data_IF_400438024509
#
_entry.id   IF_400438024509
#
_cell.length_a   1.000
_cell.length_b   1.000
_cell.length_c   1.000
_cell.angle_alpha   90.00
_cell.angle_beta   90.00
_cell.angle_gamma   90.00
#
_symmetry.space_group_name_H-M   'P 1'
#
loop_
_entity.id
_entity.type
_entity.pdbx_description
1 polymer ?
#
# COMPACT_ATOMS: atom_id res chain seq x y z
N UNK A 1 6.65 -54.36 -5.98
CA UNK A 1 5.19 -55.31 -6.55
C UNK A 1 4.60 -56.18 -7.53
N UNK A 2 6.14 -57.37 -7.55
CA UNK A 2 5.38 -57.80 -8.71
C UNK A 2 4.23 -57.98 -9.27
N UNK A 3 3.43 -58.57 -8.77
CA UNK A 3 1.47 -58.63 -9.24
C UNK A 3 1.36 -57.04 -10.09
N UNK A 4 1.94 -55.83 -9.96
CA UNK A 4 1.69 -54.98 -10.73
C UNK A 4 2.24 -54.90 -12.02
N UNK A 5 3.68 -55.10 -11.56
CA UNK A 5 4.63 -55.54 -13.07
C UNK A 5 3.79 -56.37 -14.05
N UNK A 6 3.68 -58.03 -13.68
CA UNK A 6 2.67 -58.92 -13.92
C UNK A 6 1.86 -58.59 -14.95
N UNK A 7 1.18 -57.18 -14.21
CA UNK A 7 -0.38 -56.85 -14.80
C UNK A 7 0.33 -55.99 -16.34
N UNK A 8 0.91 -55.22 -16.01
CA UNK A 8 1.64 -54.27 -16.71
C UNK A 8 2.00 -54.71 -18.40
N UNK A 9 2.78 -56.30 -17.96
CA UNK A 9 2.86 -57.16 -19.12
C UNK A 9 2.30 -57.71 -19.60
N UNK A 10 1.15 -58.03 -18.98
CA UNK A 10 0.16 -58.84 -19.78
C UNK A 10 -0.64 -57.54 -20.61
N UNK A 11 -1.06 -56.46 -20.03
CA UNK A 11 -1.58 -55.68 -20.94
C UNK A 11 -1.30 -54.81 -21.89
N UNK A 12 0.42 -54.78 -21.86
CA UNK A 12 1.80 -54.45 -23.12
C UNK A 12 1.70 -56.22 -24.23
N UNK A 13 1.49 -57.19 -23.99
CA UNK A 13 1.97 -58.17 -24.70
C UNK A 13 0.18 -58.16 -25.19
N UNK A 14 -0.90 -57.83 -24.91
CA UNK A 14 -2.23 -58.06 -25.31
C UNK A 14 -2.64 -56.54 -26.51
N UNK A 15 -1.40 -55.59 -26.61
CA UNK A 15 -1.66 -54.33 -27.23
C UNK A 15 -0.79 -54.77 -28.64
N UNK A 16 0.53 -55.04 -28.26
CA UNK A 16 1.41 -55.67 -28.83
C UNK A 16 0.76 -56.50 -30.11
N UNK A 17 -0.43 -57.61 -29.91
CA UNK A 17 -1.02 -58.48 -30.63
C UNK A 17 -2.01 -57.50 -31.32
N UNK A 18 -2.37 -56.20 -31.20
CA UNK A 18 -3.68 -55.96 -32.18
C UNK A 18 -3.16 -55.53 -33.82
N UNK A 19 -3.36 -55.49 -34.90
CA UNK A 19 -3.34 -55.04 -35.99
C UNK A 19 -2.38 -53.65 -35.82
N UNK A 20 -1.64 -53.66 -36.72
CA UNK A 20 -0.71 -52.02 -37.15
C UNK A 20 -2.09 -50.91 -37.14
N UNK A 21 -2.57 -51.29 -37.71
CA UNK A 21 -3.74 -49.91 -38.23
C UNK A 21 -4.37 -49.18 -36.76
N UNK A 22 -4.54 -50.49 -35.83
CA UNK A 22 -5.57 -50.22 -34.62
C UNK A 22 -4.70 -49.82 -34.27
N UNK A 23 -3.16 -49.96 -33.73
CA UNK A 23 -2.45 -49.35 -32.76
C UNK A 23 -1.81 -48.09 -33.17
N UNK A 24 -1.82 -47.61 -34.25
CA UNK A 24 -1.64 -46.54 -34.72
C UNK A 24 -2.99 -45.33 -34.65
N UNK A 25 -4.26 -45.78 -34.94
CA UNK A 25 -5.20 -45.22 -34.04
C UNK A 25 -5.22 -44.90 -32.69
N UNK A 26 -5.08 -45.74 -31.79
CA UNK A 26 -4.59 -45.81 -30.35
C UNK A 26 -3.26 -44.55 -30.18
N UNK A 27 -2.96 -44.56 -31.00
CA UNK A 27 -1.66 -43.75 -30.09
C UNK A 27 -2.40 -42.20 -31.10
N UNK A 28 -2.73 -42.19 -32.34
CA UNK A 28 -3.25 -40.72 -32.38
C UNK A 28 -4.53 -40.37 -31.78
N UNK A 29 -5.06 -41.26 -31.10
CA UNK A 29 -5.85 -40.48 -29.95
C UNK A 29 -6.02 -40.31 -29.05
N UNK A 30 -4.50 -40.44 -28.67
CA UNK A 30 -3.76 -40.30 -26.81
C UNK A 30 -3.34 -38.73 -27.26
N UNK A 31 -2.64 -38.39 -28.62
CA UNK A 31 -2.02 -37.18 -28.34
C UNK A 31 -3.01 -36.31 -28.52
N UNK A 32 -3.84 -35.82 -28.58
CA UNK A 32 -4.85 -34.83 -28.58
C UNK A 32 -5.60 -34.67 -26.93
N UNK A 33 -5.57 -35.97 -26.08
CA UNK A 33 -5.56 -35.92 -25.00
C UNK A 33 -4.44 -35.41 -23.91
N UNK A 34 -3.44 -35.47 -24.48
CA UNK A 34 -2.00 -35.07 -23.69
C UNK A 34 -2.20 -32.97 -23.86
N UNK A 35 -2.66 -32.57 -25.08
CA UNK A 35 -2.75 -31.29 -24.84
C UNK A 35 -3.95 -30.55 -24.41
N UNK A 36 -4.56 -31.33 -23.99
CA UNK A 36 -5.64 -30.45 -23.51
C UNK A 36 -6.23 -30.65 -21.85
N UNK A 37 -5.06 -30.54 -21.11
CA UNK A 37 -4.81 -30.52 -20.12
C UNK A 37 -3.93 -29.10 -19.60
N UNK A 38 -3.63 -28.16 -20.70
CA UNK A 38 -3.26 -27.21 -20.46
C UNK A 38 -4.09 -26.02 -20.64
N UNK A 39 -4.92 -26.35 -19.43
CA UNK A 39 -5.71 -24.49 -19.18
C UNK A 39 -4.58 -24.13 -17.91
N UNK A 40 -3.72 -23.57 -18.01
CA UNK A 40 -3.14 -22.86 -17.79
C UNK A 40 -3.87 -21.40 -17.27
N UNK A 41 -4.31 -21.42 -16.36
CA UNK A 41 -4.92 -20.25 -16.24
C UNK A 41 -3.84 -18.64 -16.47
N UNK A 42 -4.29 -18.06 -17.77
CA UNK A 42 -3.49 -17.26 -18.19
C UNK A 42 -3.23 -15.70 -17.57
N UNK A 43 -1.78 -15.77 -16.95
CA UNK A 43 -1.75 -14.61 -15.55
C UNK A 43 -1.73 -13.26 -17.15
N UNK A 44 -2.87 -12.26 -17.00
CA UNK A 44 -2.69 -11.15 -17.31
C UNK A 44 -2.06 -9.74 -16.37
N UNK A 45 -1.41 -9.11 -17.13
CA UNK A 45 -0.96 -7.81 -16.13
C UNK A 45 -1.43 -6.55 -16.74
N UNK A 46 -2.27 -6.25 -15.62
CA UNK A 46 -2.02 -4.60 -15.84
C UNK A 46 -1.00 -2.98 -15.34
N UNK A 47 -0.89 -1.73 -16.42
CA UNK A 47 0.16 -1.29 -15.67
C UNK A 47 -0.81 0.08 -15.76
N UNK A 48 -0.37 0.98 -14.63
CA UNK A 48 -1.18 2.32 -14.61
C UNK A 48 -0.09 3.24 -14.16
N UNK A 49 0.16 4.58 -14.63
CA UNK A 49 0.93 5.16 -13.99
C UNK A 49 -0.23 6.18 -13.49
N UNK A 50 -0.20 7.10 -12.39
CA UNK A 50 -0.51 8.35 -11.98
C UNK A 50 -0.43 9.25 -11.17
N UNK A 51 -0.91 10.02 -10.44
CA UNK A 51 -0.29 11.17 -9.20
C UNK A 51 -1.42 11.34 -8.08
N UNK A 52 -0.77 10.96 -6.50
CA UNK A 52 -1.34 11.05 -5.25
C UNK A 52 -0.26 11.28 -4.69
N UNK A 53 -1.06 11.53 -3.39
CA UNK A 53 0.23 12.19 -2.35
C UNK A 53 1.03 12.84 -2.80
N UNK A 54 1.21 13.84 -3.43
CA UNK A 54 2.15 14.81 -4.16
C UNK A 54 3.33 14.10 -4.79
N UNK A 55 2.95 13.03 -5.23
CA UNK A 55 4.06 12.01 -6.06
C UNK A 55 3.37 11.25 -7.42
N UNK A 56 4.56 10.74 -7.94
CA UNK A 56 3.94 9.45 -8.98
C UNK A 56 3.45 8.42 -8.48
N UNK A 57 2.49 7.37 -8.76
CA UNK A 57 2.63 6.46 -8.58
C UNK A 57 2.53 5.41 -9.71
N UNK A 58 3.23 4.36 -9.64
CA UNK A 58 3.18 3.21 -10.70
C UNK A 58 2.97 1.74 -9.90
N UNK A 59 1.86 1.62 -10.62
CA UNK A 59 0.73 0.41 -10.49
C UNK A 59 1.48 -0.76 -11.94
N UNK A 60 2.25 -2.09 -11.23
CA UNK A 60 2.02 -3.10 -12.24
C UNK A 60 1.30 -4.29 -11.40
N UNK A 61 -0.07 -5.07 -11.90
CA UNK A 61 -0.49 -5.87 -11.12
C UNK A 61 -0.63 -6.90 -12.11
N UNK A 62 -0.37 -8.35 -11.80
CA UNK A 62 -0.77 -9.69 -12.36
C UNK A 62 -1.83 -10.57 -12.08
N UNK A 63 -3.04 -10.87 -12.81
CA UNK A 63 -3.98 -11.75 -12.20
C UNK A 63 -3.93 -12.91 -12.78
N UNK A 64 -4.76 -13.18 -12.22
CA UNK A 64 -5.09 -14.76 -12.92
C UNK A 64 -6.47 -15.10 -13.28
N UNK A 65 -6.89 -15.30 -14.64
CA UNK A 65 -8.08 -14.89 -14.94
C UNK A 65 -8.44 -13.99 -15.64
N UNK A 66 -9.51 -13.62 -15.33
CA UNK A 66 -10.55 -11.98 -15.47
C UNK A 66 -10.02 -11.37 -14.60
N UNK A 67 -9.68 -9.73 -14.97
CA UNK A 67 -9.20 -8.65 -13.91
C UNK A 67 -9.93 -8.84 -13.39
N UNK A 68 -9.83 -8.74 -11.81
CA UNK A 68 -10.89 -8.63 -10.49
C UNK A 68 -11.40 -7.10 -10.81
N UNK A 69 -12.94 -6.85 -10.61
CA UNK A 69 -14.11 -6.12 -10.26
C UNK A 69 -14.48 -5.99 -9.37
N UNK A 70 -14.68 -5.08 -8.11
CA UNK A 70 -15.05 -4.74 -6.77
C UNK A 70 -15.86 -5.79 -6.64
N UNK A 71 -16.01 -6.98 -5.27
CA UNK A 71 -16.70 -7.41 -4.96
C UNK A 71 -17.81 -7.19 -4.64
N UNK A 72 -17.89 -5.76 -4.58
CA UNK A 72 -19.01 -5.25 -3.37
C UNK A 72 -20.23 -4.73 -4.00
N UNK A 73 -20.36 -4.99 -5.25
CA UNK A 73 -21.23 -4.69 -6.28
C UNK A 73 -21.61 -3.28 -6.51
N UNK A 74 -20.84 -2.27 -6.54
CA UNK A 74 -21.03 -1.29 -6.77
C UNK A 74 -20.11 -0.25 -8.38
N UNK A 75 -19.25 -0.77 -8.54
CA UNK A 75 -18.55 -0.29 -9.39
C UNK A 75 -17.51 -1.42 -10.22
N UNK A 76 -17.70 -1.27 -11.84
CA UNK A 76 -16.90 -2.40 -12.74
C UNK A 76 -15.52 -1.83 -12.56
N UNK A 77 -14.80 -1.27 -11.32
CA UNK A 77 -13.66 -0.38 -11.05
C UNK A 77 -12.12 -1.80 -11.20
N UNK A 78 -11.45 -1.69 -11.28
CA UNK A 78 -10.15 -2.26 -11.57
C UNK A 78 -9.46 -2.19 -10.25
N UNK A 79 -8.81 -3.40 -9.42
CA UNK A 79 -7.89 -2.94 -8.19
C UNK A 79 -6.73 -1.86 -8.67
N UNK A 80 -6.22 -1.51 -9.30
CA UNK A 80 -5.59 -0.53 -9.63
C UNK A 80 -6.34 0.97 -9.73
N UNK A 81 -7.63 1.56 -9.79
CA UNK A 81 -8.56 2.23 -9.92
C UNK A 81 -8.88 2.69 -8.12
N UNK A 82 -9.04 1.18 -7.44
CA UNK A 82 -9.50 0.92 -6.13
C UNK A 82 -8.07 1.62 -5.07
N UNK A 83 -7.33 1.19 -5.49
CA UNK A 83 -5.93 1.65 -4.99
C UNK A 83 -5.73 3.27 -5.24
N UNK A 84 -6.24 4.12 -6.30
CA UNK A 84 -5.56 5.20 -6.70
C UNK A 84 -6.40 5.84 -5.86
N UNK A 85 -7.48 5.70 -5.93
CA UNK A 85 -8.57 6.15 -5.14
C UNK A 85 -8.34 6.01 -3.24
N UNK A 86 -7.93 4.82 -2.77
CA UNK A 86 -7.35 4.93 -1.30
C UNK A 86 -6.34 5.75 -1.30
N UNK A 87 -5.73 5.74 -2.43
CA UNK A 87 -4.12 6.75 -1.80
C UNK A 87 -4.65 8.38 -1.82
N UNK A 88 -5.74 8.65 -3.03
CA UNK A 88 -6.71 9.88 -2.69
C UNK A 88 -7.39 10.22 -1.41
N UNK A 89 -7.72 8.91 -1.03
CA UNK A 89 -8.88 9.04 0.25
C UNK A 89 -7.80 9.81 1.83
N UNK A 90 -6.45 8.73 1.66
CA UNK A 90 -5.77 8.98 2.55
C UNK A 90 -4.86 10.21 2.82
N UNK A 91 -4.41 10.94 1.49
CA UNK A 91 -4.15 12.41 1.56
C UNK A 91 -5.41 13.32 1.85
N UNK A 92 -6.52 13.07 1.24
CA UNK A 92 -7.46 14.45 1.38
C UNK A 92 -8.49 14.55 2.95
N UNK A 93 -8.11 12.86 3.45
CA UNK A 93 -9.02 12.78 4.81
C UNK A 93 -8.01 12.74 5.88
N UNK A 94 -7.16 12.04 6.11
CA UNK A 94 -6.34 11.56 6.52
C UNK A 94 -4.68 12.54 7.01
N UNK A 95 -4.13 12.17 6.29
CA UNK A 95 -2.48 12.20 6.12
C UNK A 95 -2.34 13.79 6.08
N UNK A 96 -3.10 14.59 5.15
CA UNK A 96 -2.20 16.03 5.02
C UNK A 96 -2.75 16.65 6.32
N UNK A 97 -1.63 17.86 6.33
CA UNK A 97 -1.38 18.83 7.24
C UNK A 97 -2.00 19.88 6.48
N UNK A 98 -2.04 20.21 4.96
CA UNK A 98 -2.18 20.97 4.34
C UNK A 98 -3.79 20.87 3.84
N UNK A 99 -4.74 19.82 3.87
CA UNK A 99 -6.09 20.06 3.62
C UNK A 99 -6.97 20.10 4.95
N UNK A 100 -7.69 21.19 4.93
CA UNK A 100 -8.60 21.31 6.38
C UNK A 100 -9.65 19.64 6.37
N UNK A 101 -9.60 19.63 5.61
CA UNK A 101 -10.22 18.37 5.51
C UNK A 101 -9.74 16.90 6.14
N UNK A 102 -8.22 17.06 6.42
CA UNK A 102 -7.80 15.69 6.53
C UNK A 102 -8.13 15.96 8.22
N UNK A 103 -7.62 14.45 8.71
CA UNK A 103 -7.50 14.49 10.61
C UNK A 103 -5.83 14.66 10.89
N UNK A 104 -5.30 15.17 10.27
CA UNK A 104 -3.78 15.48 11.06
C UNK A 104 -3.98 17.09 10.92
N UNK A 105 -4.59 17.88 9.97
CA UNK A 105 -4.68 19.19 10.12
C UNK A 105 -5.88 19.21 11.18
N UNK A 106 -7.23 18.89 11.28
CA UNK A 106 -7.88 19.04 12.08
C UNK A 106 -7.24 18.91 13.58
N UNK A 107 -6.31 17.31 13.79
CA UNK A 107 -5.26 17.80 15.45
C UNK A 107 -4.81 18.86 15.59
N UNK A 108 -3.66 19.66 14.24
CA UNK A 108 -3.30 20.73 14.27
C UNK A 108 -3.84 22.03 14.71
N UNK A 109 -5.42 22.18 13.98
CA UNK A 109 -6.21 23.36 14.53
C UNK A 109 -6.21 23.12 16.18
N UNK A 110 -6.41 22.31 16.71
CA UNK A 110 -6.93 21.75 18.30
C UNK A 110 -6.04 22.04 18.84
N UNK A 111 -4.82 22.32 18.63
CA UNK A 111 -3.44 22.30 19.43
C UNK A 111 -4.06 23.43 20.56
N UNK A 112 -3.36 22.97 22.21
CA UNK A 112 -3.72 23.86 23.25
C UNK A 112 -5.00 23.87 23.69
N UNK A 113 -6.18 23.32 22.84
CA UNK A 113 -7.46 24.13 22.82
C UNK A 113 -8.08 22.32 23.48
N UNK A 114 -7.72 21.34 24.15
CA UNK A 114 -7.68 20.00 24.54
C UNK A 114 -8.05 18.24 23.35
N UNK A 115 -8.61 17.55 24.07
CA UNK A 115 -8.46 16.30 22.96
C UNK A 115 -9.05 16.47 22.15
N UNK A 116 -8.87 16.04 21.15
CA UNK A 116 -9.74 15.72 19.59
C UNK A 116 -10.35 13.96 19.64
N UNK A 117 -11.09 13.53 19.43
CA UNK A 117 -11.57 12.29 18.62
C UNK A 117 -10.89 11.94 17.59
N UNK A 118 -10.19 10.71 17.49
CA UNK A 118 -9.24 10.52 16.24
C UNK A 118 -10.06 8.90 15.79
N UNK A 119 -9.47 8.80 14.18
CA UNK A 119 -9.93 7.52 14.18
C UNK A 119 -9.83 6.31 14.50
N UNK A 120 -9.83 5.09 14.51
CA UNK A 120 -9.14 4.27 14.73
C UNK A 120 -7.86 4.01 14.21
N UNK A 121 -7.82 4.25 12.56
CA UNK A 121 -6.81 4.18 11.87
C UNK A 121 -5.17 5.16 12.39
N UNK A 122 -5.80 6.43 12.72
CA UNK A 122 -5.07 8.00 12.73
C UNK A 122 -4.55 7.30 14.41
N UNK A 123 -5.48 6.99 15.15
CA UNK A 123 -4.87 6.38 16.56
C UNK A 123 -3.74 5.24 16.91
N UNK A 124 -3.93 4.24 15.64
CA UNK A 124 -2.92 3.16 15.22
C UNK A 124 -1.86 3.55 14.61
N UNK A 125 -1.74 4.87 13.99
CA UNK A 125 -0.09 5.25 13.38
C UNK A 125 0.55 6.46 14.21
N UNK A 126 -0.34 7.34 15.08
CA UNK A 126 0.35 8.07 15.95
C UNK A 126 0.55 7.34 16.75
N UNK A 127 0.19 6.11 17.69
CA UNK A 127 0.60 4.76 18.21
C UNK A 127 2.10 4.64 18.05
N UNK A 128 2.08 4.03 16.67
CA UNK A 128 3.27 3.77 15.85
C UNK A 128 4.61 4.22 15.95
N UNK A 129 3.95 5.53 15.57
CA UNK A 129 5.18 7.34 15.47
C UNK A 129 5.50 7.31 16.73
N UNK A 130 4.79 7.10 17.80
CA UNK A 130 5.34 7.53 19.29
C UNK A 130 6.04 6.32 19.63
N UNK A 131 6.10 4.70 19.50
CA UNK A 131 7.05 3.99 19.34
C UNK A 131 8.27 3.99 18.78
N UNK A 132 8.03 4.69 17.42
CA UNK A 132 9.19 5.02 16.80
C UNK A 132 10.04 5.87 17.27
N UNK A 133 9.79 7.41 17.70
CA UNK A 133 10.22 8.08 18.63
C UNK A 133 10.94 7.53 19.61
N UNK A 134 10.30 6.77 20.72
CA UNK A 134 10.63 6.49 21.51
C UNK A 134 12.03 5.74 21.34
N UNK A 135 11.96 4.79 20.45
CA UNK A 135 12.96 3.25 20.00
C UNK A 135 14.52 4.42 19.43
N UNK A 136 14.23 5.34 18.95
CA UNK A 136 14.83 6.25 18.29
C UNK A 136 15.21 7.45 19.04
N UNK A 137 15.31 7.26 19.98
CA UNK A 137 15.54 8.53 21.24
C UNK A 137 14.89 9.95 20.75
N UNK A 138 13.99 10.14 20.17
CA UNK A 138 13.58 11.03 19.47
C UNK A 138 14.28 11.76 17.90
N UNK A 139 15.32 11.01 17.22
CA UNK A 139 15.27 11.36 16.34
C UNK A 139 14.92 11.00 15.45
N UNK A 140 13.46 10.28 15.44
CA UNK A 140 12.28 10.75 14.41
C UNK A 140 11.05 11.24 15.38
N UNK A 141 10.72 12.08 14.91
CA UNK A 141 9.51 13.02 15.58
C UNK A 141 9.13 13.66 14.60
N UNK A 142 6.98 13.17 14.82
CA UNK A 142 6.44 13.67 13.79
C UNK A 142 5.43 14.98 14.43
N UNK A 143 6.00 15.86 15.49
CA UNK A 143 5.44 16.79 16.04
C UNK A 143 6.26 17.75 15.89
N UNK A 144 7.03 18.11 14.77
CA UNK A 144 7.96 19.00 13.84
C UNK A 144 7.06 19.44 12.37
N UNK A 145 5.81 19.80 12.69
CA UNK A 145 4.96 20.33 11.52
C UNK A 145 5.43 21.67 11.51
N UNK A 146 5.90 22.30 12.77
CA UNK A 146 5.83 23.73 12.53
C UNK A 146 7.75 23.68 12.06
N UNK A 147 8.26 23.49 11.68
CA UNK A 147 9.60 23.18 11.04
C UNK A 147 9.28 22.44 9.36
N UNK A 148 8.45 21.82 9.24
CA UNK A 148 8.14 21.04 7.91
C UNK A 148 7.66 22.38 7.29
N UNK A 149 6.70 23.38 7.88
CA UNK A 149 6.22 24.68 7.46
C UNK A 149 6.90 26.17 7.53
N UNK A 150 7.88 25.91 8.34
CA UNK A 150 9.15 26.88 8.20
C UNK A 150 10.16 26.75 6.98
N UNK A 151 10.16 25.70 6.78
CA UNK A 151 11.25 24.91 5.71
C UNK A 151 10.49 25.56 4.09
N UNK A 152 8.85 25.46 4.13
CA UNK A 152 8.14 25.21 3.47
C UNK A 152 9.31 24.73 1.81
N UNK A 153 9.45 23.37 1.73
CA UNK A 153 10.46 22.29 0.82
C UNK A 153 9.68 22.49 -0.32
N UNK A 154 8.09 23.01 -0.67
CA UNK A 154 7.14 22.67 -1.70
C UNK A 154 7.35 24.16 -2.57
N UNK A 155 7.88 25.15 -2.17
CA UNK A 155 7.85 26.47 -2.87
C UNK A 155 9.54 26.60 -3.20
N UNK A 156 9.95 25.79 -2.27
CA UNK A 156 11.79 25.70 -3.04
C UNK A 156 11.54 24.71 -4.16
N UNK A 157 11.32 23.63 -3.94
CA UNK A 157 11.09 23.13 -5.22
C UNK A 157 10.62 23.14 -6.22
N UNK A 158 9.62 23.89 -6.24
CA UNK A 158 8.92 24.68 -7.34
C UNK A 158 9.52 26.11 -7.93
N UNK A 159 10.28 26.35 -7.23
CA UNK A 159 11.12 27.99 -7.51
C UNK A 159 12.16 27.42 -9.05
N UNK A 160 11.60 28.45 -10.08
CA UNK A 160 12.67 28.35 -11.50
C UNK A 160 14.04 28.46 -10.95
N UNK A 161 14.25 29.55 -10.41
CA UNK A 161 16.05 29.24 -9.41
C UNK A 161 15.95 29.35 -8.01
N UNK A 162 16.76 28.18 -7.54
CA UNK A 162 16.76 27.34 -5.95
C UNK A 162 17.17 29.15 -4.91
N UNK A 163 18.24 29.70 -5.89
CA UNK A 163 18.79 31.06 -5.64
C UNK A 163 17.90 31.98 -4.77
N UNK A 164 16.43 31.94 -5.12
CA UNK A 164 15.32 33.05 -5.10
C UNK A 164 14.95 32.14 -3.28
N UNK A 165 15.25 31.29 -3.40
CA UNK A 165 14.44 30.93 -1.68
C UNK A 165 15.25 31.69 -0.78
N UNK A 166 14.64 32.08 0.11
CA UNK A 166 15.10 32.76 1.62
C UNK A 166 15.14 31.71 2.39
N UNK A 167 16.32 30.99 3.18
CA UNK A 167 16.45 30.41 4.04
C UNK A 167 15.67 31.11 5.58
N UNK A 168 14.94 30.24 6.24
CA UNK A 168 14.86 30.50 7.69
C UNK A 168 15.71 31.32 8.30
N UNK A 169 15.38 32.52 9.22
CA UNK A 169 16.30 32.79 10.34
C UNK A 169 16.95 31.50 11.32
N UNK A 170 17.63 32.06 12.12
CA UNK A 170 17.98 31.18 12.79
C UNK A 170 17.03 30.50 14.17
N UNK A 171 16.49 32.08 14.33
CA UNK A 171 15.95 32.35 15.59
C UNK A 171 14.57 31.83 15.44
N UNK A 172 13.80 32.04 14.20
CA UNK A 172 12.62 30.96 13.87
C UNK A 172 12.69 29.71 13.71
N UNK A 173 13.88 28.79 13.47
CA UNK A 173 14.31 27.31 13.37
C UNK A 173 14.42 27.16 14.88
N UNK A 174 14.94 28.25 15.92
CA UNK A 174 14.98 27.51 17.57
C UNK A 174 13.42 27.76 17.89
N UNK A 175 12.51 28.65 17.45
CA UNK A 175 11.45 28.94 17.79
C UNK A 175 10.30 27.49 17.76
N UNK A 176 10.79 27.32 16.31
CA UNK A 176 9.69 26.25 16.06
C UNK A 176 10.39 24.80 16.63
N UNK A 177 11.73 24.77 16.37
CA UNK A 177 12.21 23.61 17.26
C UNK A 177 11.78 23.33 18.60
N UNK A 178 11.54 24.69 19.77
CA UNK A 178 10.87 24.44 20.67
C UNK A 178 9.17 23.82 21.37
N UNK A 179 8.96 24.22 19.93
CA UNK A 179 7.35 24.10 19.45
C UNK A 179 7.43 22.29 19.33
N UNK A 180 7.88 21.38 19.27
CA UNK A 180 8.52 19.77 18.98
C UNK A 180 8.59 19.40 20.26
N UNK A 181 8.04 18.29 20.14
CA UNK A 181 8.46 16.96 21.53
C UNK A 181 7.53 16.28 21.44
N UNK A 182 7.62 14.99 20.81
CA UNK A 182 6.52 13.98 20.92
C UNK A 182 6.16 13.39 22.21
N UNK A 183 6.92 13.53 23.30
CA UNK A 183 6.93 13.34 24.48
C UNK A 183 5.78 13.71 24.97
N UNK A 184 5.16 15.31 24.78
CA UNK A 184 4.11 15.84 25.08
C UNK A 184 2.56 15.58 24.27
N UNK A 185 2.75 14.21 23.14
CA UNK A 185 1.46 14.52 22.66
C UNK A 185 1.12 13.11 23.60
N UNK A 186 -0.13 13.58 24.09
CA UNK A 186 -0.80 12.36 24.69
C UNK A 186 -1.85 11.84 23.73
N UNK A 187 -1.91 10.18 23.80
CA UNK A 187 -3.05 9.76 23.15
C UNK A 187 -4.13 9.30 24.06
N UNK A 188 -4.89 8.69 24.16
CA UNK A 188 -5.57 8.65 25.44
C UNK A 188 -6.77 7.04 24.74
N UNK A 189 -6.34 6.44 25.23
CA UNK A 189 -8.11 5.23 24.71
C UNK A 189 -9.07 5.65 25.62
N UNK A 190 -10.43 5.86 25.01
CA UNK A 190 -11.60 5.40 25.66
C UNK A 190 -12.35 4.46 25.95
N UNK A 191 -13.59 4.43 26.45
CA UNK A 191 -14.06 3.29 26.24
C UNK A 191 -14.58 2.75 24.67
N UNK A 192 -14.85 3.76 24.04
CA UNK A 192 -15.26 3.60 22.52
C UNK A 192 -14.53 4.13 21.55
N UNK A 193 -13.67 5.49 21.89
CA UNK A 193 -12.91 6.08 21.07
C UNK A 193 -11.76 6.17 21.30
N UNK A 194 -10.62 6.76 20.30
CA UNK A 194 -9.57 7.34 21.01
C UNK A 194 -9.03 9.24 20.72
N UNK A 195 -8.35 9.32 21.61
CA UNK A 195 -8.59 10.78 21.74
C UNK A 195 -6.92 11.22 21.66
N UNK A 196 -6.93 12.50 21.12
CA UNK A 196 -5.10 12.96 20.80
C UNK A 196 -5.50 14.55 21.44
N UNK A 197 -4.28 14.72 22.19
CA UNK A 197 -3.76 16.45 22.72
C UNK A 197 -2.50 16.44 21.98
N UNK A 198 -2.55 17.62 21.74
CA UNK A 198 -1.13 18.64 21.42
C UNK A 198 -1.00 19.33 21.93
N UNK A 199 -0.03 20.00 22.53
CA UNK A 199 0.03 21.37 22.74
C UNK A 199 0.02 22.69 22.19
N UNK A 200 -0.48 23.76 22.62
CA UNK A 200 -0.55 24.92 21.95
C UNK A 200 0.92 25.49 20.72
N UNK A 201 0.44 25.39 19.49
CA UNK A 201 1.50 25.83 18.44
C UNK A 201 2.47 24.65 18.24
N UNK A 202 2.19 23.27 18.69
CA UNK A 202 2.71 22.05 18.09
C UNK A 202 1.92 21.63 17.35
N UNK A 203 2.64 21.30 16.07
CA UNK A 203 1.64 20.88 15.08
C UNK A 203 2.49 19.54 14.27
N UNK A 204 1.44 18.72 13.99
CA UNK A 204 1.82 17.28 13.22
C UNK A 204 2.18 17.25 12.13
N UNK A 205 3.00 16.41 11.79
CA UNK A 205 3.49 15.95 10.10
C UNK A 205 3.75 14.64 10.01
N UNK A 206 2.86 14.15 9.36
CA UNK A 206 3.14 12.42 9.12
C UNK A 206 3.61 12.09 7.43
N UNK A 207 4.22 13.53 7.17
CA UNK A 207 4.63 13.31 5.91
C UNK A 207 6.52 11.72 5.29
N UNK A 208 6.77 12.25 6.45
CA UNK A 208 7.84 10.62 6.88
C UNK A 208 7.01 9.32 6.75
N UNK A 209 5.84 9.03 7.31
CA UNK A 209 5.23 7.87 7.24
C UNK A 209 4.61 7.47 6.22
N UNK A 210 3.95 8.63 5.93
CA UNK A 210 2.71 8.42 4.46
C UNK A 210 2.46 7.22 3.80
N UNK A 211 4.02 7.66 3.23
CA UNK A 211 3.95 6.46 1.69
C UNK A 211 4.35 5.00 2.62
N UNK A 212 4.79 4.36 3.98
CA UNK A 212 4.21 3.63 4.16
C UNK A 212 3.18 3.13 4.96
N UNK A 213 2.49 4.08 5.29
CA UNK A 213 0.65 3.84 5.40
C UNK A 213 0.28 3.70 4.17
N UNK A 214 0.35 4.24 2.75
CA UNK A 214 -0.28 3.68 1.78
C UNK A 214 0.36 2.60 1.41
N UNK A 215 1.47 2.09 1.76
CA UNK A 215 1.88 0.62 1.20
C UNK A 215 1.04 -0.47 1.83
N UNK A 216 0.83 -0.12 3.28
CA UNK A 216 0.14 -1.62 4.12
C UNK A 216 -1.30 -1.19 3.40
N UNK A 217 -1.86 -0.13 3.69
CA UNK A 217 -3.37 0.16 3.17
C UNK A 217 -3.20 -0.77 1.51
N UNK A 218 -2.37 -0.48 0.82
CA UNK A 218 -2.32 -0.60 -0.50
C UNK A 218 -2.27 -2.60 -0.79
N UNK A 219 -1.45 -2.73 0.47
CA UNK A 219 -1.39 -4.59 0.64
C UNK A 219 -3.11 -5.28 0.89
N UNK A 220 -3.40 -4.38 2.11
CA UNK A 220 -4.92 -4.89 2.81
C UNK A 220 -5.89 -4.88 1.26
N UNK A 221 -5.99 -4.08 0.58
CA UNK A 221 -6.54 -3.62 -1.11
C UNK A 221 -6.12 -5.12 -2.19
N UNK A 222 -5.08 -5.37 -1.78
CA UNK A 222 -4.83 -6.90 -2.61
C UNK A 222 -4.95 -7.75 -2.38
N UNK A 223 -5.06 -7.72 -0.88
CA UNK A 223 -5.29 -9.20 -0.09
C UNK A 223 -6.92 -9.99 0.17
N UNK A 224 -7.99 -8.33 -0.25
CA UNK A 224 -9.19 -8.81 -0.99
C UNK A 224 -9.55 -9.18 -2.40
N UNK A 225 -8.59 -9.24 -3.06
CA UNK A 225 -8.64 -9.59 -4.62
C UNK A 225 -7.72 -11.09 -4.53
N UNK A 226 -8.22 -12.16 -4.17
CA UNK A 226 -7.98 -13.24 -4.67
C UNK A 226 -7.24 -13.82 -6.10
N UNK A 227 -7.86 -13.29 -7.31
CA UNK A 227 -7.17 -13.24 -8.42
C UNK A 227 -6.38 -12.64 -8.59
N UNK A 228 -5.37 -11.67 -7.62
CA UNK A 228 -4.11 -11.07 -7.81
C UNK A 228 -3.22 -12.14 -7.37
N UNK A 229 -3.04 -12.48 -8.24
CA UNK A 229 -1.58 -13.81 -7.76
C UNK A 229 0.01 -12.53 -7.92
N UNK A 230 -0.40 -11.50 -7.97
CA UNK A 230 0.80 -10.42 -7.90
C UNK A 230 1.06 -8.92 -8.03
N UNK A 231 2.21 -8.32 -7.62
CA UNK A 231 1.84 -6.93 -7.75
C UNK A 231 3.04 -6.39 -8.07
N UNK A 232 3.63 -5.16 -8.23
CA UNK A 232 4.21 -4.39 -8.02
C UNK A 232 4.14 -2.70 -8.10
N UNK A 233 3.81 -2.03 -6.46
CA UNK A 233 3.43 -0.82 -6.74
C UNK A 233 4.36 -0.08 -5.86
N UNK A 234 4.50 1.42 -6.84
CA UNK A 234 5.76 2.17 -6.25
C UNK A 234 4.94 3.59 -6.03
N UNK A 235 4.95 4.23 -4.67
CA UNK A 235 4.44 5.00 -4.27
C UNK A 235 5.53 6.37 -4.04
N UNK A 236 5.98 6.77 -4.97
CA UNK A 236 7.44 7.46 -4.98
C UNK A 236 8.42 7.00 -5.07
N UNK A 237 9.44 6.98 -4.13
CA UNK A 237 10.67 6.46 -3.77
C UNK A 237 10.45 4.51 -3.10
N UNK A 238 8.97 4.84 -2.40
CA UNK A 238 8.25 3.35 -1.74
C UNK A 238 7.87 2.74 -2.73
N UNK A 239 8.24 1.26 -2.27
CA UNK A 239 8.12 -0.01 -3.40
C UNK A 239 7.57 -1.01 -2.81
N UNK A 240 5.93 -1.54 -2.64
CA UNK A 240 5.35 -2.36 -2.52
C UNK A 240 5.49 -3.74 -3.55
N UNK A 241 5.97 -5.01 -3.15
CA UNK A 241 5.60 -6.01 -3.58
C UNK A 241 5.04 -6.99 -3.19
N UNK A 242 4.29 -7.87 -3.94
CA UNK A 242 3.07 -8.32 -3.41
C UNK A 242 2.88 -9.76 -4.03
N UNK A 243 2.58 -10.95 -3.23
CA UNK A 243 2.70 -12.45 -4.56
C UNK A 243 3.67 -13.15 -4.08
N UNK A 244 4.04 -14.13 -4.67
CA UNK A 244 5.43 -15.44 -5.05
C UNK A 244 5.86 -14.97 -6.06
#
# INVERSE_FOLDING_TARGET
DENSIAKGMKKMKKYLKMPRAVRLATLFAMIPALFLGGCGQQTKCEKNIDTAMGTVISQTVYVTGNFPTATNGKTDDKVTDVVLQKLNDLEQQELSWRLDSAEVAKINATAGKGPIQVSAAMAGWLKRCLQISEQTGGAFDVSIGKLSRLWDIDTWAAADDPQDYELPELEEIEQACALAGWKQMILEQRTNSTVVSIPAGMQLDLGAVGKGVALDEIRKILEEYPEVSGAVISVGGSILTYGN
#
